data_IF_802705442300
#
_entry.id   IF_802705442300
#
_cell.length_a   1.000
_cell.length_b   1.000
_cell.length_c   1.000
_cell.angle_alpha   90.00
_cell.angle_beta   90.00
_cell.angle_gamma   90.00
#
_symmetry.space_group_name_H-M   'P 1'
#
loop_
_entity.id
_entity.type
_entity.pdbx_description
1 polymer ?
#
# COMPACT_ATOMS: atom_id res chain seq x y z
N UNK A 1 23.15 15.98 -6.75
CA UNK A 1 21.89 16.76 -6.40
C UNK A 1 21.06 16.21 -6.31
N UNK A 2 20.76 15.23 -5.94
CA UNK A 2 18.67 14.46 -5.87
C UNK A 2 18.61 14.48 -4.57
N UNK A 3 17.99 15.65 -3.92
CA UNK A 3 17.40 15.48 -2.37
C UNK A 3 16.03 13.58 -3.04
N UNK A 4 16.38 12.79 -2.30
CA UNK A 4 15.09 12.04 -2.14
C UNK A 4 14.49 12.33 -0.79
N UNK A 5 13.50 13.11 -1.13
CA UNK A 5 12.77 13.59 0.03
C UNK A 5 11.80 12.98 0.70
N UNK A 6 12.41 12.15 1.57
CA UNK A 6 12.04 11.23 2.49
C UNK A 6 10.84 12.10 3.62
N UNK A 7 10.18 12.53 2.90
CA UNK A 7 8.79 12.68 3.62
C UNK A 7 7.84 11.85 3.42
N UNK A 8 6.73 11.75 4.25
CA UNK A 8 5.88 10.93 4.45
C UNK A 8 5.45 11.54 3.15
N UNK A 9 4.98 10.33 2.32
CA UNK A 9 3.97 10.50 0.98
C UNK A 9 2.73 10.83 1.39
N UNK A 10 1.54 11.59 1.77
CA UNK A 10 0.80 11.97 2.80
C UNK A 10 -0.15 11.59 1.13
N UNK A 11 -0.88 10.54 1.41
CA UNK A 11 -2.51 9.98 0.42
C UNK A 11 -3.34 10.51 0.91
N UNK A 12 -4.51 10.56 0.33
CA UNK A 12 -6.05 10.94 0.95
C UNK A 12 -6.25 9.66 0.06
N UNK A 13 -7.63 9.10 0.55
CA UNK A 13 -8.31 8.62 0.08
C UNK A 13 -9.04 8.99 -0.50
N UNK A 14 -9.22 8.45 -2.20
CA UNK A 14 -10.08 9.64 -3.12
C UNK A 14 -11.77 9.42 -2.65
N UNK A 15 -12.04 8.44 -1.89
CA UNK A 15 -13.32 8.04 -1.52
C UNK A 15 -14.13 9.26 -0.79
N UNK A 16 -13.26 9.43 0.38
CA UNK A 16 -13.39 10.17 1.51
C UNK A 16 -12.74 11.02 2.06
N UNK A 17 -11.52 11.29 1.63
CA UNK A 17 -10.65 12.46 1.52
C UNK A 17 -9.49 12.10 2.65
N UNK A 18 -9.92 10.95 4.16
CA UNK A 18 -9.10 10.52 4.78
C UNK A 18 -7.47 10.72 4.62
N UNK A 19 -6.89 11.06 5.43
CA UNK A 19 -5.43 11.34 4.79
C UNK A 19 -4.59 9.87 5.60
N UNK A 20 -4.42 8.93 4.50
CA UNK A 20 -3.27 7.79 4.74
C UNK A 20 -2.57 8.17 5.75
N UNK A 21 -1.93 8.91 6.47
CA UNK A 21 -1.37 9.02 7.17
C UNK A 21 0.13 8.35 8.68
N UNK A 22 -0.21 6.86 8.40
CA UNK A 22 0.90 5.94 9.13
C UNK A 22 0.59 4.63 8.56
N UNK A 23 1.81 3.93 8.30
CA UNK A 23 2.16 2.45 7.83
C UNK A 23 1.41 1.31 8.44
N UNK A 24 0.98 1.99 9.96
CA UNK A 24 0.37 1.00 11.14
C UNK A 24 -0.96 1.13 10.96
N UNK A 25 -2.00 2.14 10.47
CA UNK A 25 -2.96 2.42 10.72
C UNK A 25 -4.37 1.63 9.64
N UNK A 26 -3.84 1.08 8.49
CA UNK A 26 -3.94 0.42 6.92
C UNK A 26 -4.45 -1.22 7.22
N UNK A 27 -3.77 -1.86 7.59
CA UNK A 27 -3.60 -3.25 7.07
C UNK A 27 -4.42 -3.70 7.93
N UNK A 28 -5.11 -4.43 7.63
CA UNK A 28 -6.28 -5.50 7.76
C UNK A 28 -5.74 -6.73 8.14
N UNK A 29 -5.08 -7.24 9.56
CA UNK A 29 -4.01 -8.18 9.82
C UNK A 29 -4.46 -9.45 9.62
N UNK A 30 -5.51 -9.73 9.44
CA UNK A 30 -6.59 -10.93 9.44
C UNK A 30 -6.83 -11.57 8.10
N UNK A 31 -6.64 -10.72 6.89
CA UNK A 31 -6.94 -11.13 5.53
C UNK A 31 -5.63 -11.21 4.65
N UNK A 32 -5.04 -12.66 4.64
CA UNK A 32 -3.79 -12.58 3.99
C UNK A 32 -4.39 -13.73 2.25
N UNK A 33 -3.87 -13.62 1.76
CA UNK A 33 -4.15 -14.32 0.19
C UNK A 33 -2.86 -14.59 -0.51
N UNK A 34 -2.93 -16.02 -1.41
CA UNK A 34 -1.84 -16.09 -1.87
C UNK A 34 -2.30 -15.74 -3.38
N UNK A 35 -1.61 -14.56 -3.74
CA UNK A 35 -1.55 -13.83 -5.28
C UNK A 35 -0.33 -14.29 -6.28
N UNK A 36 -0.88 -14.53 -7.55
CA UNK A 36 0.45 -14.68 -8.21
C UNK A 36 0.25 -13.06 -9.05
N UNK A 37 1.63 -12.38 -9.21
CA UNK A 37 1.68 -11.10 -9.74
C UNK A 37 2.75 -11.27 -10.27
N UNK A 38 2.96 -10.29 -11.32
CA UNK A 38 3.84 -10.43 -12.67
C UNK A 38 5.21 -11.00 -12.31
N UNK A 39 5.89 -10.38 -11.30
CA UNK A 39 6.66 -11.17 -10.05
C UNK A 39 6.94 -12.50 -9.83
N UNK A 40 5.90 -13.12 -9.78
CA UNK A 40 5.65 -14.43 -9.58
C UNK A 40 4.49 -14.63 -8.05
N UNK A 41 4.77 -15.80 -7.26
CA UNK A 41 3.65 -15.81 -5.95
C UNK A 41 3.92 -15.52 -5.10
N UNK A 42 3.04 -14.51 -4.35
CA UNK A 42 2.98 -13.68 -3.20
C UNK A 42 2.16 -13.84 -2.71
N UNK A 43 1.93 -13.93 -0.74
CA UNK A 43 1.15 -13.91 0.00
C UNK A 43 1.13 -12.27 0.50
N UNK A 44 -0.59 -11.86 0.51
CA UNK A 44 -0.23 -10.22 -0.10
C UNK A 44 -1.77 -10.22 1.43
N UNK A 45 -1.48 -9.04 1.87
CA UNK A 45 -2.61 -8.66 2.53
C UNK A 45 -3.54 -7.39 2.10
N UNK A 46 -4.82 -7.23 2.02
CA UNK A 46 -5.15 -6.02 0.98
C UNK A 46 -5.12 -4.93 2.37
N UNK A 47 -5.30 -3.86 1.78
CA UNK A 47 -4.86 -1.92 2.83
C UNK A 47 -6.42 -1.51 2.36
N UNK A 48 -7.05 -0.79 3.49
CA UNK A 48 -8.38 -0.50 3.58
C UNK A 48 -8.40 0.81 4.10
N UNK A 49 -9.07 2.05 3.80
CA UNK A 49 -9.33 3.28 4.37
C UNK A 49 -10.08 2.71 5.17
N UNK A 50 -9.40 3.37 6.84
CA UNK A 50 -9.84 3.47 8.39
C UNK A 50 -11.29 3.97 8.04
N UNK A 51 -11.44 4.86 7.28
CA UNK A 51 -12.64 5.63 7.46
C UNK A 51 -14.25 4.87 6.61
N UNK A 52 -13.94 5.12 5.41
CA UNK A 52 -14.60 4.70 4.82
C UNK A 52 -14.58 2.81 3.93
N UNK A 53 -13.62 2.28 4.59
CA UNK A 53 -13.75 0.68 4.34
C UNK A 53 -13.13 0.39 3.01
N UNK A 54 -12.58 1.14 1.92
CA UNK A 54 -12.93 1.74 0.10
C UNK A 54 -10.98 0.50 0.48
N UNK A 55 -11.07 -0.21 -0.62
CA UNK A 55 -9.56 -1.06 -0.76
C UNK A 55 -8.54 -0.08 -1.63
N UNK A 56 -7.56 0.20 -1.23
CA UNK A 56 -6.51 1.11 -1.05
C UNK A 56 -5.29 0.69 -1.76
N UNK A 57 -5.13 -0.82 -1.92
CA UNK A 57 -4.11 -1.55 -1.97
C UNK A 57 -3.30 -2.61 -1.53
N UNK A 58 -2.31 -3.03 -1.31
CA UNK A 58 -2.27 -4.62 -0.69
C UNK A 58 -0.64 -4.26 -0.12
N UNK A 59 -0.20 -5.07 0.65
CA UNK A 59 0.87 -5.23 1.36
C UNK A 59 1.71 -6.48 1.15
N UNK A 60 2.75 -6.68 0.99
CA UNK A 60 3.45 -7.96 0.45
C UNK A 60 3.77 -8.62 2.13
N UNK A 61 3.26 -9.87 2.15
CA UNK A 61 3.90 -10.32 3.84
C UNK A 61 4.51 -11.35 3.34
N UNK A 62 4.53 -12.28 2.08
CA UNK A 62 5.86 -13.09 2.23
C UNK A 62 5.79 -13.44 0.43
N UNK A 63 7.21 -13.36 -0.01
CA UNK A 63 7.34 -14.07 -1.14
C UNK A 63 8.24 -14.89 -1.19
N UNK A 64 7.62 -16.40 -2.27
CA UNK A 64 8.32 -17.14 -2.35
C UNK A 64 9.73 -17.70 -3.12
N UNK A 65 9.96 -16.11 -3.68
CA UNK A 65 11.25 -16.81 -4.67
C UNK A 65 12.52 -15.22 -3.63
N UNK A 66 13.51 -15.64 -3.74
CA UNK A 66 14.98 -15.21 -2.93
C UNK A 66 14.70 -13.58 -3.53
N UNK A 67 15.00 -13.56 -4.89
CA UNK A 67 15.17 -12.25 -5.39
C UNK A 67 13.76 -11.32 -4.93
N UNK A 68 12.84 -11.90 -4.29
CA UNK A 68 11.84 -10.89 -3.99
C UNK A 68 11.35 -10.63 -2.91
N UNK A 69 12.41 -10.95 -2.04
CA UNK A 69 12.07 -11.40 -0.73
C UNK A 69 12.11 -9.61 -0.09
N UNK A 70 12.73 -8.65 -0.78
CA UNK A 70 13.21 -7.23 -0.53
C UNK A 70 11.66 -6.34 -0.22
N UNK A 71 10.59 -7.28 -0.57
CA UNK A 71 9.55 -6.60 -1.25
C UNK A 71 8.95 -6.56 -0.03
N UNK A 72 8.66 -8.17 1.11
CA UNK A 72 8.12 -8.19 2.29
C UNK A 72 7.79 -7.15 2.90
N UNK A 73 6.58 -7.07 3.66
CA UNK A 73 6.43 -5.74 4.65
C UNK A 73 6.58 -4.70 3.80
N UNK A 74 6.85 -4.00 2.62
CA UNK A 74 6.38 -2.88 1.57
C UNK A 74 4.78 -3.05 1.04
N UNK A 75 4.18 -1.94 1.11
CA UNK A 75 2.56 -1.79 0.35
C UNK A 75 3.24 -1.11 -0.88
N UNK A 76 1.77 -1.52 -1.39
CA UNK A 76 1.60 -1.04 -2.85
C UNK A 76 0.32 -0.62 -2.72
N UNK A 77 -0.06 0.99 -3.03
CA UNK A 77 -1.14 1.42 -2.97
C UNK A 77 -1.85 2.16 -4.65
N UNK A 78 -2.94 1.57 -4.82
CA UNK A 78 -3.24 1.97 -6.69
C UNK A 78 -3.54 3.32 -6.43
N UNK A 79 -3.10 4.05 -7.44
CA UNK A 79 -3.10 5.50 -7.76
C UNK A 79 -4.09 6.24 -8.06
N UNK A 80 -4.95 5.57 -8.46
CA UNK A 80 -6.33 6.04 -8.92
C UNK A 80 -7.25 5.97 -7.52
N UNK A 81 -6.81 5.13 -6.59
CA UNK A 81 -7.39 5.13 -5.13
C UNK A 81 -7.31 6.62 -4.55
N UNK A 82 -6.39 6.81 -4.64
CA UNK A 82 -5.68 7.77 -3.84
C UNK A 82 -5.74 8.95 -4.46
N UNK A 83 -6.32 10.45 -3.69
CA UNK A 83 -6.52 11.72 -3.88
C UNK A 83 -5.28 12.23 -3.77
N UNK A 84 -4.38 12.81 -5.09
CA UNK A 84 -3.11 13.67 -4.96
C UNK A 84 -3.57 15.01 -4.15
N UNK A 85 -3.05 15.48 -2.98
CA UNK A 85 -3.05 16.67 -2.72
C UNK A 85 -1.13 17.38 -3.50
N UNK A 86 -1.76 17.59 -4.42
CA UNK A 86 -0.55 18.40 -5.42
C UNK A 86 -1.53 18.89 -6.51
N UNK A 87 -2.49 20.06 -5.87
CA UNK A 87 -3.04 21.15 -6.93
C UNK A 87 -2.08 22.18 -6.60
N UNK A 88 -1.00 22.02 -7.65
CA UNK A 88 -0.24 22.79 -7.92
C UNK A 88 -1.06 23.77 -9.05
#
# INVERSE_FOLDING_TARGET
MEEWVIGPRLYNCYKCGNMICRHDDIVSKTFQEDRRLITGLHTVADVYCCDCGERLGWRYIKAYEEMYKYKEGKIVLEKFKLANENNW
#
